data_IF_839119066685
#
_entry.id   IF_839119066685
#
_cell.length_a   1.000
_cell.length_b   1.000
_cell.length_c   1.000
_cell.angle_alpha   90.00
_cell.angle_beta   90.00
_cell.angle_gamma   90.00
#
_symmetry.space_group_name_H-M   'P 1'
#
loop_
_entity.id
_entity.type
_entity.pdbx_description
1 polymer ?
#
# COMPACT_ATOMS: atom_id res chain seq x y z
N UNK A 1 -2.29 -9.14 5.03
CA UNK A 1 -1.28 -9.44 6.33
C UNK A 1 -1.94 -9.70 7.46
N UNK A 2 -1.10 -10.74 7.99
CA UNK A 2 -1.18 -11.52 9.47
C UNK A 2 0.30 -10.92 10.56
N UNK A 3 -0.46 -11.51 11.48
CA UNK A 3 1.09 -11.14 12.74
C UNK A 3 2.48 -10.88 12.09
N UNK A 4 2.65 -12.40 11.57
CA UNK A 4 3.98 -13.25 10.71
C UNK A 4 4.66 -11.94 9.92
N UNK A 5 3.50 -11.65 8.94
CA UNK A 5 4.06 -10.53 7.76
C UNK A 5 4.90 -9.33 8.44
N UNK A 6 3.89 -8.74 9.60
CA UNK A 6 4.40 -8.01 10.11
C UNK A 6 5.71 -8.06 11.15
N UNK A 7 5.67 -8.92 11.92
CA UNK A 7 7.32 -9.25 12.23
C UNK A 7 8.28 -9.81 11.48
N UNK A 8 8.26 -10.07 10.13
CA UNK A 8 9.53 -10.31 8.95
C UNK A 8 9.31 -8.60 8.40
N UNK A 9 8.19 -7.88 8.22
CA UNK A 9 8.38 -6.46 8.06
C UNK A 9 9.85 -5.65 8.48
N UNK A 10 9.16 -5.91 10.30
CA UNK A 10 9.99 -5.05 11.03
C UNK A 10 11.53 -5.60 11.60
N UNK A 11 12.18 -6.96 10.47
CA UNK A 11 12.92 -7.22 10.44
C UNK A 11 13.84 -6.29 9.99
N UNK A 12 13.29 -6.25 8.74
CA UNK A 12 14.20 -4.85 7.68
C UNK A 12 14.52 -3.37 7.71
N UNK A 13 13.86 -3.16 9.34
CA UNK A 13 13.71 -1.61 9.63
C UNK A 13 14.68 -1.00 10.73
N UNK A 14 15.23 0.13 10.80
CA UNK A 14 16.01 0.09 11.70
C UNK A 14 15.72 0.40 12.89
N UNK A 15 16.74 0.13 14.27
CA UNK A 15 16.16 -0.32 15.47
C UNK A 15 15.54 1.00 16.15
N UNK A 16 15.90 2.23 15.83
CA UNK A 16 14.50 3.75 16.47
C UNK A 16 14.21 3.79 14.97
N UNK A 17 12.48 3.59 15.26
CA UNK A 17 11.70 4.30 13.96
C UNK A 17 10.63 4.97 14.92
N UNK A 18 9.69 5.82 14.22
CA UNK A 18 8.73 6.16 14.73
C UNK A 18 7.48 5.25 14.79
N UNK A 19 6.47 5.38 16.07
CA UNK A 19 5.25 4.87 15.91
C UNK A 19 4.40 5.12 14.46
N UNK A 20 4.47 6.61 13.99
CA UNK A 20 3.78 6.90 12.82
C UNK A 20 4.35 6.57 11.54
N UNK A 21 5.51 6.13 11.61
CA UNK A 21 5.98 5.75 10.27
C UNK A 21 6.06 3.99 10.19
N UNK A 22 6.43 3.31 11.51
CA UNK A 22 5.62 2.45 11.29
C UNK A 22 4.67 1.87 10.78
N UNK A 23 3.22 2.87 11.03
CA UNK A 23 1.92 2.39 11.18
C UNK A 23 2.16 2.85 9.08
N UNK A 24 2.92 3.65 8.90
CA UNK A 24 2.90 4.13 7.67
C UNK A 24 3.11 2.58 6.75
N UNK A 25 4.42 2.48 7.35
CA UNK A 25 5.22 1.39 6.33
C UNK A 25 4.06 0.10 6.45
N UNK A 26 3.30 -0.43 7.26
CA UNK A 26 2.23 -0.98 7.61
C UNK A 26 1.45 -1.43 6.65
N UNK A 27 0.65 -0.42 6.81
CA UNK A 27 -0.56 0.56 5.47
C UNK A 27 -0.06 0.48 4.30
N UNK A 28 1.16 0.81 3.62
CA UNK A 28 1.52 0.66 2.40
C UNK A 28 1.70 -0.26 2.44
N UNK A 29 2.72 -1.20 2.57
CA UNK A 29 2.86 -2.73 2.61
C UNK A 29 1.03 -3.41 2.26
N UNK A 30 0.57 -3.07 3.39
CA UNK A 30 -0.91 -3.77 2.92
C UNK A 30 -1.51 -3.35 1.74
N UNK A 31 -1.61 -2.03 1.22
CA UNK A 31 -2.12 -1.60 0.02
C UNK A 31 -1.66 -2.16 -1.24
N UNK A 32 0.16 -2.22 -1.12
CA UNK A 32 0.98 -3.15 -2.49
C UNK A 32 0.12 -4.29 -2.72
N UNK A 33 0.05 -4.96 -1.45
CA UNK A 33 -0.33 -6.79 -1.66
C UNK A 33 -1.91 -6.74 -2.47
N UNK A 34 -2.93 -5.84 -1.66
CA UNK A 34 -3.95 -5.67 -2.23
C UNK A 34 -4.17 -4.83 -3.98
N UNK A 35 -3.29 -4.20 -4.20
CA UNK A 35 -2.95 -3.64 -5.93
C UNK A 35 -2.17 -4.64 -6.58
N UNK A 36 -1.13 -6.05 -6.30
CA UNK A 36 -0.85 -6.99 -6.87
C UNK A 36 -1.78 -7.68 -7.14
N UNK A 37 -2.46 -8.47 -5.78
CA UNK A 37 -4.03 -8.82 -6.13
C UNK A 37 -4.90 -8.70 -7.18
N UNK A 38 -5.46 -7.00 -7.01
CA UNK A 38 -5.76 -6.55 -8.22
C UNK A 38 -5.84 -6.81 -9.38
N UNK A 39 -4.16 -6.32 -9.71
CA UNK A 39 -3.54 -6.58 -11.10
C UNK A 39 -3.85 -7.96 -11.55
N UNK A 40 -3.42 -8.77 -10.86
CA UNK A 40 -3.42 -10.37 -11.46
C UNK A 40 -4.83 -10.74 -11.68
N UNK A 41 -5.77 -10.32 -11.20
CA UNK A 41 -7.14 -10.63 -11.09
C UNK A 41 -8.06 -9.54 -12.35
N UNK A 42 -7.10 -8.70 -12.96
CA UNK A 42 -7.65 -7.86 -14.38
C UNK A 42 -8.69 -6.75 -13.70
N UNK A 43 -8.45 -6.20 -12.40
CA UNK A 43 -9.31 -5.27 -11.31
C UNK A 43 -8.18 -3.88 -11.86
N UNK A 44 -8.12 -3.55 -12.94
CA UNK A 44 -7.24 -2.42 -13.31
C UNK A 44 -8.14 -0.80 -13.71
N UNK A 45 -8.01 -0.19 -13.68
CA UNK A 45 -8.77 0.67 -14.26
C UNK A 45 -7.44 1.28 -15.42
N UNK A 46 -7.52 1.48 -16.70
CA UNK A 46 -7.53 2.52 -18.07
C UNK A 46 -6.71 3.90 -17.34
N UNK A 47 -5.94 4.33 -18.36
CA UNK A 47 -5.40 5.27 -17.96
C UNK A 47 -6.31 6.73 -18.25
N UNK A 48 -6.86 6.92 -18.61
CA UNK A 48 -8.50 7.61 -18.98
C UNK A 48 -9.27 7.78 -17.72
N UNK A 49 -9.77 6.12 -17.39
CA UNK A 49 -10.03 6.36 -16.11
C UNK A 49 -9.66 6.82 -14.50
N UNK A 50 -7.87 7.02 -14.60
CA UNK A 50 -7.43 7.31 -13.72
C UNK A 50 -7.70 9.01 -13.75
N UNK A 51 -6.78 9.11 -15.04
CA UNK A 51 -7.06 10.63 -14.86
C UNK A 51 -8.78 11.35 -14.65
N UNK A 52 -9.52 10.95 -15.08
CA UNK A 52 -10.73 11.36 -14.99
C UNK A 52 -11.07 11.27 -13.30
N UNK A 53 -11.09 9.98 -12.67
CA UNK A 53 -11.12 10.36 -11.05
C UNK A 53 -10.47 11.02 -10.80
N UNK A 54 -9.07 11.26 -11.12
CA UNK A 54 -8.18 12.00 -10.30
C UNK A 54 -8.49 13.76 -10.31
N UNK A 55 -9.59 13.98 -10.89
CA UNK A 55 -10.12 15.18 -11.84
C UNK A 55 -10.85 15.66 -10.24
N UNK A 56 -11.26 14.60 -9.29
CA UNK A 56 -12.15 15.11 -8.41
C UNK A 56 -10.93 15.45 -6.84
N UNK A 57 -9.78 15.17 -7.51
CA UNK A 57 -9.04 15.34 -6.31
C UNK A 57 -8.54 16.77 -6.15
N UNK A 58 -9.00 17.31 -7.38
CA UNK A 58 -7.73 18.42 -7.76
C UNK A 58 -8.86 19.59 -7.30
N UNK A 59 -10.22 19.73 -7.24
CA UNK A 59 -11.00 20.44 -7.16
C UNK A 59 -10.88 21.23 -5.51
#
# INVERSE_FOLDING_TARGET
>A
MKKNDILELLRDMPEEIDADDLIYRVYLRQKLEASEDAVEAGKVFSHEEVVRRSEEWLK
#
